data_IF_586239712834
#
_entry.id   IF_586239712834
#
_cell.length_a   1.000
_cell.length_b   1.000
_cell.length_c   1.000
_cell.angle_alpha   90.00
_cell.angle_beta   90.00
_cell.angle_gamma   90.00
#
_symmetry.space_group_name_H-M   'P 1'
#
loop_
_entity.id
_entity.type
_entity.pdbx_description
1 polymer ?
#
# COMPACT_ATOMS: atom_id res chain seq x y z
N UNK A 1 -9.02 11.35 -3.32
CA UNK A 1 -9.67 11.10 -4.67
C UNK A 1 -10.67 10.48 -4.30
N UNK A 2 -11.87 10.48 -4.35
CA UNK A 2 -13.03 9.59 -4.24
C UNK A 2 -12.87 8.73 -5.42
N UNK A 3 -13.42 7.84 -4.91
CA UNK A 3 -13.98 6.54 -5.80
C UNK A 3 -15.09 5.96 -4.99
N UNK A 4 -14.94 4.70 -5.49
CA UNK A 4 -16.18 3.68 -5.36
C UNK A 4 -15.92 2.91 -4.65
N UNK A 5 -16.42 2.34 -3.25
CA UNK A 5 -16.50 1.00 -2.18
C UNK A 5 -16.73 0.27 -3.25
N UNK A 6 -16.06 -0.80 -3.45
CA UNK A 6 -15.71 -2.36 -4.40
C UNK A 6 -17.29 -3.41 -3.77
N UNK A 7 -17.23 -3.31 -2.49
CA UNK A 7 -18.48 -4.29 -1.84
C UNK A 7 -19.48 -3.42 -1.57
N UNK A 8 -19.88 -2.02 -1.25
CA UNK A 8 -21.12 -1.26 -0.85
C UNK A 8 -21.60 0.05 -1.93
N UNK A 9 -21.06 -0.26 -2.97
CA UNK A 9 -21.08 0.96 -3.42
C UNK A 9 -21.27 2.43 -3.40
N UNK A 10 -20.48 2.45 -2.22
CA UNK A 10 -20.65 4.34 -1.45
C UNK A 10 -19.57 4.54 -2.17
N UNK A 11 -19.37 6.42 -2.21
CA UNK A 11 -18.51 6.90 -2.13
C UNK A 11 -17.65 6.80 -0.69
N UNK A 12 -16.05 6.74 -2.02
CA UNK A 12 -15.23 6.18 -0.66
C UNK A 12 -13.76 7.38 -0.95
N UNK A 13 -13.18 8.04 0.00
CA UNK A 13 -12.49 8.97 -0.16
C UNK A 13 -11.11 8.55 1.03
N UNK A 14 -10.43 9.45 0.70
CA UNK A 14 -9.00 9.38 1.17
C UNK A 14 -8.12 7.87 1.77
N UNK A 15 -7.82 7.71 2.85
CA UNK A 15 -6.91 6.48 3.24
C UNK A 15 -7.95 5.48 2.94
N UNK A 16 -8.96 5.05 3.10
CA UNK A 16 -9.81 4.43 2.86
C UNK A 16 -9.77 3.56 1.37
N UNK A 17 -9.96 4.75 0.23
CA UNK A 17 -9.86 4.04 -0.79
C UNK A 17 -8.38 3.44 -1.13
N UNK A 18 -7.19 4.33 -0.60
CA UNK A 18 -6.16 3.85 -0.77
C UNK A 18 -5.60 2.23 -0.27
N UNK A 19 -6.69 1.82 1.18
CA UNK A 19 -6.72 0.38 1.72
C UNK A 19 -7.18 -0.58 0.80
N UNK A 20 -8.33 -0.08 0.11
CA UNK A 20 -9.29 -0.50 -1.35
C UNK A 20 -7.99 -0.77 -2.10
N UNK A 21 -7.20 0.10 -2.60
CA UNK A 21 -6.31 -0.03 -3.79
C UNK A 21 -5.60 -1.07 -3.45
N UNK A 22 -4.76 -0.95 -2.13
CA UNK A 22 -3.61 -1.92 -2.11
C UNK A 22 -4.18 -3.38 -1.69
N UNK A 23 -5.32 -3.52 -1.31
CA UNK A 23 -6.37 -4.90 -1.27
C UNK A 23 -6.13 -5.31 -2.44
N UNK A 24 -6.95 -4.88 -3.74
CA UNK A 24 -6.50 -5.30 -4.86
C UNK A 24 -5.48 -5.32 -5.68
N UNK A 25 -4.25 -4.64 -5.31
CA UNK A 25 -2.70 -4.72 -6.23
C UNK A 25 -2.64 -5.91 -5.58
N UNK A 26 -2.33 -6.50 -4.11
CA UNK A 26 -1.96 -7.58 -3.31
C UNK A 26 -2.67 -8.84 -4.10
N UNK A 27 -4.13 -8.81 -3.90
CA UNK A 27 -4.39 -10.04 -4.27
C UNK A 27 -5.24 -10.24 -5.73
N UNK A 28 -5.23 -9.44 -6.72
CA UNK A 28 -5.07 -9.83 -8.15
C UNK A 28 -4.05 -10.21 -8.85
N UNK A 29 -3.78 -11.06 -9.58
CA UNK A 29 -2.72 -11.86 -9.85
C UNK A 29 -2.71 -10.96 -11.54
N UNK A 30 -1.25 -11.08 -11.76
CA UNK A 30 -0.05 -10.19 -12.90
C UNK A 30 -0.97 -11.05 -14.13
N UNK A 31 -1.60 -10.31 -15.05
CA UNK A 31 -2.07 -10.31 -16.29
C UNK A 31 -3.66 -11.00 -16.69
N UNK A 32 -4.30 -10.85 -14.97
CA UNK A 32 -5.76 -11.26 -15.18
C UNK A 32 -6.81 -10.28 -15.71
N UNK A 33 -6.09 -8.86 -15.94
CA UNK A 33 -6.98 -7.82 -16.05
C UNK A 33 -6.72 -7.69 -17.65
N UNK A 34 -7.95 -7.37 -18.09
CA UNK A 34 -8.09 -6.80 -19.57
C UNK A 34 -7.22 -5.93 -20.52
N UNK A 35 -6.86 -5.49 -20.71
CA UNK A 35 -5.71 -4.33 -21.48
C UNK A 35 -4.41 -3.56 -20.24
N UNK A 36 -4.27 -4.85 -19.60
CA UNK A 36 -3.51 -3.73 -18.41
C UNK A 36 -2.62 -5.52 -17.58
N UNK A 37 -1.93 -5.38 -18.86
CA UNK A 37 -1.30 -6.98 -18.32
C UNK A 37 -0.36 -6.86 -17.38
N UNK A 38 0.32 -5.69 -17.56
CA UNK A 38 1.05 -4.92 -16.45
C UNK A 38 0.67 -4.95 -14.94
N UNK A 39 -0.28 -4.85 -14.85
CA UNK A 39 -0.94 -4.94 -13.72
C UNK A 39 -0.81 -6.16 -12.76
N UNK A 40 -1.18 -6.50 -11.14
CA UNK A 40 -1.10 -7.38 -10.55
C UNK A 40 0.15 -8.23 -9.73
N UNK A 41 -0.16 -8.70 -9.07
CA UNK A 41 0.67 -9.56 -7.79
C UNK A 41 1.66 -10.63 -8.16
N UNK A 42 2.70 -10.82 -9.19
CA UNK A 42 3.69 -12.12 -9.36
C UNK A 42 3.86 -12.82 -8.29
N UNK A 43 3.98 -12.24 -6.76
CA UNK A 43 4.14 -12.67 -5.64
C UNK A 43 3.25 -13.94 -5.30
N UNK A 44 1.75 -13.91 -5.58
CA UNK A 44 0.45 -15.20 -5.77
C UNK A 44 1.46 -16.31 -5.66
N UNK A 45 2.34 -16.41 -6.66
CA UNK A 45 2.71 -18.04 -6.70
C UNK A 45 3.93 -18.37 -5.79
N UNK A 46 4.04 -17.39 -4.52
CA UNK A 46 4.71 -17.83 -3.84
C UNK A 46 3.72 -18.34 -2.47
N UNK A 47 3.09 -18.34 -2.64
CA UNK A 47 1.55 -18.79 -1.69
C UNK A 47 1.80 -19.98 -2.01
N UNK A 48 2.27 -20.83 -0.87
CA UNK A 48 1.60 -22.69 -0.99
C UNK A 48 3.48 -23.04 -1.12
N UNK A 49 4.49 -22.38 -1.20
CA UNK A 49 5.98 -22.37 -1.04
C UNK A 49 6.48 -22.42 0.49
N UNK A 50 7.34 -23.21 0.71
CA UNK A 50 7.72 -23.19 1.78
C UNK A 50 8.34 -21.63 2.79
N UNK A 51 7.80 -21.29 3.84
CA UNK A 51 8.07 -20.05 4.16
C UNK A 51 10.07 -20.05 4.90
N UNK A 52 10.25 -19.95 3.92
CA UNK A 52 11.81 -19.62 4.06
C UNK A 52 12.30 -18.25 4.16
N UNK A 53 13.01 -17.91 5.08
CA UNK A 53 13.60 -16.05 5.14
C UNK A 53 13.89 -15.45 3.76
N UNK A 54 14.28 -16.32 2.79
CA UNK A 54 14.27 -15.93 1.28
C UNK A 54 13.02 -15.57 0.87
N UNK A 55 12.16 -16.83 0.80
CA UNK A 55 10.66 -16.45 0.11
C UNK A 55 9.78 -15.41 0.62
N UNK A 56 10.29 -15.32 2.39
CA UNK A 56 9.68 -13.97 2.73
C UNK A 56 9.98 -13.21 2.78
N UNK A 57 11.45 -12.49 2.16
CA UNK A 57 11.98 -11.39 1.30
C UNK A 57 11.92 -11.04 -0.01
N UNK A 58 11.40 -12.53 -0.39
CA UNK A 58 11.22 -12.09 -2.17
C UNK A 58 9.57 -11.85 -1.71
N UNK A 59 8.89 -12.36 -1.15
CA UNK A 59 7.16 -12.05 -1.02
C UNK A 59 7.31 -10.32 -0.49
N UNK A 60 7.77 -9.70 0.78
CA UNK A 60 8.41 -8.62 0.87
C UNK A 60 8.70 -7.27 -0.15
N UNK A 61 9.55 -7.99 -1.32
CA UNK A 61 10.12 -7.07 -2.17
C UNK A 61 9.21 -6.96 -3.13
N UNK A 62 8.39 -7.88 -3.73
CA UNK A 62 7.10 -8.22 -4.22
C UNK A 62 6.47 -6.76 -4.03
N UNK A 63 5.83 -7.28 -2.87
CA UNK A 63 4.67 -6.11 -2.31
C UNK A 63 5.29 -4.60 -2.55
N UNK A 64 6.72 -4.40 -1.91
CA UNK A 64 6.65 -3.26 -2.24
C UNK A 64 7.02 -1.89 -3.24
N UNK A 65 7.36 -3.50 -4.31
CA UNK A 65 7.43 -3.09 -5.75
C UNK A 65 5.98 -2.88 -6.72
N UNK A 66 5.17 -3.11 -5.72
CA UNK A 66 4.22 -3.20 -6.47
C UNK A 66 3.07 -1.81 -6.05
N UNK A 67 3.49 -1.59 -4.66
CA UNK A 67 3.13 -0.57 -4.05
C UNK A 67 3.58 1.11 -4.79
N UNK A 68 5.32 0.57 -4.60
CA UNK A 68 5.92 1.98 -5.53
C UNK A 68 5.43 2.48 -7.18
N UNK A 69 4.63 0.77 -7.93
CA UNK A 69 4.80 1.42 -8.99
C UNK A 69 3.55 1.49 -9.57
N UNK A 70 2.17 1.26 -8.46
CA UNK A 70 0.63 0.97 -8.50
C UNK A 70 -0.02 2.33 -7.31
N UNK A 71 0.42 2.31 -6.75
CA UNK A 71 0.04 2.78 -5.60
C UNK A 71 0.75 4.33 -4.93
N UNK A 72 1.35 5.09 -5.54
CA UNK A 72 1.71 6.47 -4.96
C UNK A 72 1.90 7.09 -3.70
N UNK A 73 0.45 7.04 -3.25
CA UNK A 73 -0.21 7.94 -2.21
C UNK A 73 0.11 7.01 -1.12
N UNK A 74 0.80 5.57 -1.03
CA UNK A 74 1.11 5.12 0.03
C UNK A 74 2.50 4.56 -0.28
N UNK A 75 3.79 5.21 1.08
CA UNK A 75 4.70 5.01 1.14
C UNK A 75 4.99 3.53 2.02
N UNK A 76 5.66 2.54 2.18
CA UNK A 76 5.59 1.42 2.84
C UNK A 76 6.96 1.99 3.32
N UNK A 77 6.97 2.21 5.02
CA UNK A 77 8.57 2.83 5.74
C UNK A 77 9.07 1.48 6.25
N UNK A 78 8.27 0.16 6.58
CA UNK A 78 9.01 -0.90 7.33
C UNK A 78 7.46 -2.30 7.22
N UNK A 79 8.10 -3.34 7.09
CA UNK A 79 7.68 -4.80 7.23
C UNK A 79 7.46 -5.56 8.91
N UNK A 80 6.81 -5.95 9.95
CA UNK A 80 7.23 -6.33 10.78
C UNK A 80 6.18 -7.79 10.33
N UNK A 81 6.95 -8.98 10.31
CA UNK A 81 6.05 -10.41 10.57
C UNK A 81 5.82 -10.92 12.18
N UNK A 82 4.94 -10.71 12.49
CA UNK A 82 4.23 -10.83 13.71
C UNK A 82 3.98 -12.32 13.81
N UNK A 83 3.83 -13.50 12.45
CA UNK A 83 3.51 -14.51 13.03
C UNK A 83 4.42 -15.66 11.81
N UNK A 84 4.55 -16.58 11.74
CA UNK A 84 4.90 -17.61 10.63
C UNK A 84 4.81 -18.96 11.14
N UNK A 85 3.24 -19.79 10.61
CA UNK A 85 3.09 -20.99 11.85
C UNK A 85 3.27 -21.99 10.55
N UNK A 86 3.49 -22.73 11.14
CA UNK A 86 3.52 -24.38 10.74
C UNK A 86 2.31 -24.84 9.95
N UNK A 87 1.54 -24.26 10.33
CA UNK A 87 -0.25 -24.41 9.95
C UNK A 87 -0.56 -23.87 8.61
N UNK A 88 0.85 -22.96 7.66
CA UNK A 88 0.69 -22.98 6.78
C UNK A 88 -0.27 -21.34 6.78
N UNK A 89 0.02 -20.59 7.73
CA UNK A 89 -0.88 -19.26 8.20
C UNK A 89 0.71 -18.75 8.73
N UNK A 90 0.56 -17.16 7.53
CA UNK A 90 1.61 -16.25 7.77
C UNK A 90 0.77 -14.51 7.98
N UNK A 91 1.26 -14.05 9.14
CA UNK A 91 1.04 -12.44 9.27
C UNK A 91 1.76 -11.69 9.18
N UNK A 92 1.79 -10.48 8.51
CA UNK A 92 2.54 -9.53 7.96
C UNK A 92 1.79 -8.33 8.34
N UNK A 93 2.40 -7.34 9.47
CA UNK A 93 2.17 -5.81 9.10
C UNK A 93 2.76 -5.06 8.34
N UNK A 94 2.03 -3.92 7.44
CA UNK A 94 2.76 -3.17 6.67
C UNK A 94 2.59 -1.74 7.16
N UNK A 95 3.42 -1.28 7.40
CA UNK A 95 4.05 0.19 7.99
C UNK A 95 3.84 1.04 7.32
N UNK A 96 3.20 2.40 6.78
CA UNK A 96 3.66 3.12 5.75
C UNK A 96 3.02 4.61 6.20
N UNK A 97 3.20 5.33 5.15
CA UNK A 97 2.88 6.68 5.25
C UNK A 97 2.21 6.98 4.36
N UNK A 98 0.58 7.67 4.50
CA UNK A 98 0.20 7.67 3.67
C UNK A 98 0.15 9.42 2.92
N UNK A 99 0.20 9.50 2.11
CA UNK A 99 0.82 10.54 1.13
C UNK A 99 -0.66 10.58 0.09
N UNK A 100 -1.33 11.71 -0.02
CA UNK A 100 -2.74 11.39 -0.19
C UNK A 100 -2.71 12.75 -1.81
N UNK A 101 -1.53 13.39 -1.85
CA UNK A 101 -1.30 14.14 -3.15
C UNK A 101 -0.05 13.39 -3.61
N UNK A 102 0.28 12.17 -3.84
CA UNK A 102 1.90 11.75 -4.03
C UNK A 102 1.11 11.66 -5.55
N UNK A 103 0.48 11.82 -6.17
CA UNK A 103 -0.30 11.26 -7.80
C UNK A 103 -0.13 12.55 -8.43
N UNK A 104 0.55 13.21 -7.63
CA UNK A 104 0.16 15.46 -8.26
C UNK A 104 1.91 15.51 -8.34
N UNK A 105 2.18 15.49 -9.76
CA UNK A 105 3.57 16.05 -9.15
C UNK A 105 4.00 17.27 -9.13
N UNK A 106 4.84 17.57 -8.45
CA UNK A 106 5.49 18.95 -8.19
C UNK A 106 5.72 19.79 -7.13
N UNK A 107 4.45 19.92 -6.46
CA UNK A 107 4.43 21.07 -5.53
C UNK A 107 3.23 20.49 -4.40
N UNK A 108 3.00 20.84 -3.26
CA UNK A 108 1.96 21.16 -2.50
C UNK A 108 1.81 20.41 -1.32
N UNK A 109 2.54 20.42 0.21
CA UNK A 109 2.48 21.26 1.14
C UNK A 109 3.20 22.39 1.05
N UNK A 110 2.66 23.70 0.89
CA UNK A 110 3.45 24.65 0.92
C UNK A 110 3.69 24.65 2.31
N UNK A 111 3.27 24.53 3.44
CA UNK A 111 3.08 24.33 4.85
C UNK A 111 2.75 22.86 5.38
N UNK A 112 3.29 22.23 6.19
CA UNK A 112 2.83 21.52 7.46
C UNK A 112 2.16 22.04 8.63
N UNK A 113 0.93 21.62 8.84
CA UNK A 113 0.17 22.47 9.79
C UNK A 113 -0.04 21.81 10.80
N UNK A 114 1.35 21.77 12.04
CA UNK A 114 1.24 20.69 13.39
C UNK A 114 0.06 22.01 14.14
N UNK A 115 -1.25 20.98 14.87
CA UNK A 115 -1.56 21.55 15.69
C UNK A 115 -1.03 20.54 17.11
N UNK A 116 -0.98 21.36 18.21
CA UNK A 116 -0.45 21.02 19.58
C UNK A 116 -1.23 21.92 20.23
N UNK A 117 -2.27 21.11 21.09
CA UNK A 117 -3.05 22.03 22.15
C UNK A 117 -3.69 23.03 21.40
N UNK A 118 -2.97 24.48 22.14
CA UNK A 118 -3.72 26.10 21.64
C UNK A 118 -3.32 26.33 20.20
N UNK A 119 -1.61 25.75 20.16
CA UNK A 119 -0.88 26.12 19.21
C UNK A 119 -0.87 25.95 17.62
N UNK A 120 -0.80 26.33 16.83
CA UNK A 120 -0.94 26.17 15.51
C UNK A 120 0.49 26.54 14.84
N UNK A 121 1.37 25.78 14.82
CA UNK A 121 3.12 25.45 14.15
C UNK A 121 2.47 25.59 12.56
N UNK A 122 3.41 26.37 11.86
CA UNK A 122 3.55 26.25 10.24
C UNK A 122 4.80 25.96 9.95
N UNK A 123 5.44 24.84 9.38
CA UNK A 123 6.88 24.79 9.04
C UNK A 123 6.62 24.99 7.58
N UNK A 124 7.31 25.58 6.54
CA UNK A 124 7.19 25.33 4.72
C UNK A 124 8.69 24.16 4.57
N UNK A 125 7.65 23.49 3.87
CA UNK A 125 8.10 22.23 2.99
C UNK A 125 9.51 22.46 2.21
N UNK A 126 11.06 21.90 2.55
CA UNK A 126 11.79 22.23 1.94
C UNK A 126 11.89 22.01 0.57
#
# INVERSE_FOLDING_TARGET
MAGVDAATGAVLDGFPHVEQSLEKIFTTFQGERVMREWFGNPGLRLLGENATARTVLVWFNVLWMLVELFEPRFKIRQFVVNDISRLGYGNFTINGEHRPYAHLDWQQAAFFVSIDGSAVTLKPAL
#
